data_IF_963480710379
#
_entry.id   IF_963480710379
#
_cell.length_a   1.000
_cell.length_b   1.000
_cell.length_c   1.000
_cell.angle_alpha   90.00
_cell.angle_beta   90.00
_cell.angle_gamma   90.00
#
_symmetry.space_group_name_H-M   'P 1'
#
loop_
_entity.id
_entity.type
_entity.pdbx_description
1 polymer ?
#
# COMPACT_ATOMS: atom_id res chain seq x y z
N UNK A 1 17.16 -4.08 -12.37
CA UNK A 1 16.28 -4.97 -11.87
C UNK A 1 15.67 -4.74 -10.85
N UNK A 2 16.35 -4.22 -9.56
CA UNK A 2 15.44 -4.26 -8.08
C UNK A 2 14.84 -3.32 -8.35
N UNK A 3 14.65 -1.90 -9.16
CA UNK A 3 13.81 -1.04 -9.69
C UNK A 3 12.88 -1.30 -9.81
N UNK A 4 12.22 -2.18 -10.85
CA UNK A 4 11.39 -2.97 -10.90
C UNK A 4 10.72 -3.38 -10.02
N UNK A 5 11.30 -4.33 -9.18
CA UNK A 5 10.81 -5.26 -8.33
C UNK A 5 10.09 -4.16 -6.77
N UNK A 6 11.16 -2.92 -6.40
CA UNK A 6 10.37 -2.14 -5.99
C UNK A 6 9.00 -1.63 -6.34
N UNK A 7 8.93 -1.25 -7.63
CA UNK A 7 7.81 -0.87 -7.86
C UNK A 7 6.08 -1.96 -8.10
N UNK A 8 7.23 -3.10 -8.53
CA UNK A 8 5.86 -4.35 -7.99
C UNK A 8 5.44 -4.57 -6.79
N UNK A 9 6.76 -4.46 -5.58
CA UNK A 9 6.58 -4.59 -4.15
C UNK A 9 5.43 -3.61 -3.60
N UNK A 10 5.86 -2.11 -4.25
CA UNK A 10 4.35 -1.16 -3.98
C UNK A 10 3.35 -1.08 -4.90
N UNK A 11 2.78 -1.85 -5.67
CA UNK A 11 1.26 -1.96 -6.24
C UNK A 11 0.87 -3.22 -5.37
N UNK A 12 1.75 -4.06 -4.93
CA UNK A 12 1.43 -5.35 -4.00
C UNK A 12 0.82 -4.95 -2.98
N UNK A 13 1.66 -3.32 -2.62
CA UNK A 13 1.43 -3.59 -1.24
C UNK A 13 -0.22 -2.47 -1.16
N UNK A 14 -0.49 -1.34 -2.19
CA UNK A 14 -1.95 -1.25 -2.58
C UNK A 14 -2.83 -1.93 -2.81
N UNK A 15 -2.42 -3.51 -3.32
CA UNK A 15 -3.31 -4.04 -2.90
C UNK A 15 -4.07 -5.21 -2.00
N UNK A 16 -2.83 -5.13 -1.08
CA UNK A 16 -3.44 -6.00 0.21
C UNK A 16 -3.95 -5.02 1.02
N UNK A 17 -3.00 -4.27 1.00
CA UNK A 17 -3.97 -2.66 1.78
C UNK A 17 -5.29 -1.90 1.33
N UNK A 18 -5.73 -2.62 0.28
CA UNK A 18 -7.30 -2.11 -0.28
C UNK A 18 -8.26 -3.77 0.02
N UNK A 19 -7.38 -4.84 0.13
CA UNK A 19 -8.59 -6.03 0.38
C UNK A 19 -8.14 -5.85 2.09
N UNK A 20 -7.56 -5.35 2.96
CA UNK A 20 -7.89 -5.22 4.55
C UNK A 20 -8.77 -4.33 4.51
N UNK A 21 -9.10 -3.11 3.89
CA UNK A 21 -10.28 -2.61 3.80
C UNK A 21 -11.54 -2.58 3.32
N UNK A 22 -11.65 -3.46 2.42
CA UNK A 22 -12.69 -4.27 1.68
C UNK A 22 -13.02 -5.27 2.82
N UNK A 23 -12.18 -6.12 3.66
CA UNK A 23 -12.68 -6.85 4.83
C UNK A 23 -13.34 -6.93 6.10
N UNK A 24 -14.05 -5.62 5.82
CA UNK A 24 -14.66 -5.02 7.01
C UNK A 24 -14.47 -5.52 8.11
N UNK A 25 -13.51 -6.03 9.07
CA UNK A 25 -12.85 -6.36 10.44
C UNK A 25 -12.66 -7.73 10.16
N UNK A 26 -12.32 -8.40 8.98
CA UNK A 26 -11.93 -10.02 8.90
C UNK A 26 -13.19 -10.81 9.09
N UNK A 27 -14.05 -10.04 8.91
CA UNK A 27 -15.85 -10.79 8.51
C UNK A 27 -15.79 -12.02 7.08
N UNK A 28 -14.64 -11.56 6.01
CA UNK A 28 -14.62 -12.23 5.16
C UNK A 28 -13.51 -13.10 5.07
N UNK A 29 -13.56 -14.36 4.39
CA UNK A 29 -12.25 -15.36 4.65
C UNK A 29 -11.04 -14.87 3.56
N UNK A 30 -11.69 -14.89 2.73
CA UNK A 30 -11.52 -14.74 1.21
C UNK A 30 -9.97 -13.50 1.18
N UNK A 31 -10.89 -12.46 1.55
CA UNK A 31 -9.96 -11.14 1.10
C UNK A 31 -8.59 -11.31 2.87
N UNK A 32 -8.96 -11.87 3.35
CA UNK A 32 -7.93 -12.05 4.74
C UNK A 32 -6.94 -13.18 4.00
N UNK A 33 -7.06 -13.66 2.86
CA UNK A 33 -6.13 -15.08 3.00
C UNK A 33 -5.12 -13.95 1.89
N UNK A 34 -5.69 -13.13 1.16
CA UNK A 34 -4.99 -12.37 0.36
C UNK A 34 -4.17 -10.82 1.03
N UNK A 35 -4.96 -10.65 1.78
CA UNK A 35 -3.95 -9.93 2.61
C UNK A 35 -2.51 -10.56 2.94
N UNK A 36 -2.68 -11.33 3.66
CA UNK A 36 -1.53 -11.91 4.47
C UNK A 36 -0.44 -12.15 3.39
N UNK A 37 -0.92 -13.06 1.86
CA UNK A 37 -0.15 -13.31 1.07
C UNK A 37 0.17 -12.42 0.55
N UNK A 38 -0.46 -11.30 0.21
CA UNK A 38 0.19 -9.83 -0.77
C UNK A 38 1.09 -9.49 0.65
N UNK A 39 1.02 -9.30 1.76
CA UNK A 39 2.25 -8.53 2.45
C UNK A 39 3.16 -9.49 2.54
N UNK A 40 3.13 -10.81 2.64
CA UNK A 40 4.59 -12.21 2.43
C UNK A 40 5.08 -11.16 1.54
N UNK A 41 4.42 -11.25 0.39
CA UNK A 41 4.91 -11.46 -1.23
C UNK A 41 5.70 -9.94 -1.59
N UNK A 42 4.75 -9.05 -0.87
CA UNK A 42 5.59 -7.73 -0.66
C UNK A 42 6.81 -6.91 -0.18
N UNK A 43 6.43 -7.47 1.36
CA UNK A 43 8.14 -7.68 2.17
C UNK A 43 9.25 -8.54 1.52
N UNK A 44 8.81 -9.90 0.73
CA UNK A 44 9.84 -10.44 0.01
C UNK A 44 10.65 -9.71 -0.85
N UNK A 45 9.93 -9.08 -1.80
CA UNK A 45 9.98 -8.24 -3.06
C UNK A 45 10.70 -7.05 -2.35
N UNK A 46 10.41 -6.60 -1.07
CA UNK A 46 11.21 -5.59 -0.91
C UNK A 46 12.50 -5.85 -0.24
N UNK A 47 12.51 -6.68 1.05
CA UNK A 47 13.82 -7.40 1.08
C UNK A 47 14.60 -8.09 0.00
N UNK A 48 14.24 -8.32 -0.86
CA UNK A 48 15.20 -8.46 -2.57
C UNK A 48 15.70 -7.77 -3.02
N UNK A 49 15.06 -6.15 -2.90
CA UNK A 49 15.23 -5.15 -3.67
C UNK A 49 16.33 -4.37 -2.94
N UNK A 50 16.39 -4.23 -1.51
CA UNK A 50 17.29 -3.99 -0.51
C UNK A 50 18.55 -4.89 -0.67
N UNK A 51 18.68 -5.68 -1.35
CA UNK A 51 20.20 -6.73 -1.69
C UNK A 51 20.98 -5.91 -2.71
N UNK A 52 20.17 -4.65 -3.46
CA UNK A 52 20.92 -4.11 -4.42
C UNK A 52 20.56 -2.88 -4.25
N UNK A 53 19.64 -1.83 -3.70
CA UNK A 53 19.58 -0.50 -3.25
C UNK A 53 19.96 -0.03 -1.69
N UNK A 54 20.17 1.17 -1.38
CA UNK A 54 20.53 1.79 -0.02
C UNK A 54 18.93 1.90 0.25
N UNK A 55 19.00 1.21 1.55
CA UNK A 55 17.98 0.87 2.38
C UNK A 55 17.24 2.24 2.10
N UNK A 56 17.50 3.43 2.95
CA UNK A 56 16.78 4.77 2.66
C UNK A 56 16.04 4.80 1.37
N UNK A 57 16.72 4.78 0.08
CA UNK A 57 15.91 5.12 -1.12
C UNK A 57 14.64 4.06 -1.46
N UNK A 58 14.93 2.52 -0.94
CA UNK A 58 14.23 1.81 -1.32
C UNK A 58 13.18 1.92 -0.43
N UNK A 59 13.26 1.91 0.84
CA UNK A 59 12.15 2.49 2.22
C UNK A 59 11.24 3.54 1.58
N UNK A 60 11.59 4.98 0.94
CA UNK A 60 11.38 6.17 0.78
C UNK A 60 10.58 5.64 -0.73
N UNK A 61 11.02 5.05 -1.47
CA UNK A 61 10.22 4.90 -3.02
C UNK A 61 9.20 3.64 -2.51
N UNK A 62 9.62 3.14 -1.74
CA UNK A 62 8.32 1.83 -1.28
C UNK A 62 7.05 2.19 -0.58
N UNK A 63 7.33 3.19 0.14
CA UNK A 63 6.30 3.95 1.18
C UNK A 63 5.45 4.98 0.68
N UNK A 64 6.06 6.06 -0.89
CA UNK A 64 5.99 6.92 -1.95
C UNK A 64 5.14 5.91 -2.49
N UNK A 65 4.82 5.20 -3.58
CA UNK A 65 4.10 4.26 -4.11
C UNK A 65 2.81 3.72 -3.12
N UNK A 66 2.67 3.10 -1.72
CA UNK A 66 2.16 2.31 -1.38
C UNK A 66 1.08 3.65 -1.08
N UNK A 67 1.42 5.05 -0.17
CA UNK A 67 0.61 6.18 -0.29
C UNK A 67 -0.22 6.80 -0.98
N UNK A 68 0.56 7.12 -2.30
CA UNK A 68 -0.08 7.09 -3.48
C UNK A 68 -1.26 6.47 -3.97
N UNK A 69 -0.79 4.89 -4.20
CA UNK A 69 -2.11 3.59 -3.92
C UNK A 69 -2.96 3.48 -3.43
N UNK A 70 -2.81 3.90 -1.91
CA UNK A 70 -3.75 3.84 -0.78
C UNK A 70 -4.56 5.15 -0.88
N UNK A 71 -3.87 6.08 -1.39
CA UNK A 71 -4.75 7.48 -1.74
C UNK A 71 -5.95 7.42 -2.91
N UNK A 72 -5.13 7.02 -4.09
CA UNK A 72 -5.98 6.65 -4.76
C UNK A 72 -7.36 5.60 -4.89
N UNK A 73 -7.04 4.76 -4.15
CA UNK A 73 -7.48 3.84 -3.65
C UNK A 73 -8.82 4.30 -2.60
N UNK A 74 -8.41 4.86 -2.14
CA UNK A 74 -9.17 5.58 -0.60
C UNK A 74 -10.40 6.56 -1.37
N UNK A 75 -10.09 7.63 -2.35
CA UNK A 75 -11.09 8.13 -3.08
C UNK A 75 -11.39 8.04 -3.87
N UNK A 76 -11.07 6.71 -4.40
CA UNK A 76 -12.48 5.56 -5.82
C UNK A 76 -13.05 5.25 -4.72
N UNK A 77 -12.60 4.46 -3.53
CA UNK A 77 -13.38 3.46 -3.24
C UNK A 77 -14.61 3.82 -1.62
N UNK A 78 -14.21 5.21 -1.12
CA UNK A 78 -14.43 5.69 0.11
C UNK A 78 -15.65 7.01 -0.40
N UNK A 79 -15.11 8.04 -1.94
CA UNK A 79 -15.64 8.83 -2.22
C UNK A 79 -15.75 10.26 -1.03
N UNK A 80 -14.53 9.79 -0.20
CA UNK A 80 -14.69 11.02 0.68
C UNK A 80 -13.61 12.28 0.09
N UNK A 81 -14.30 13.21 -0.71
CA UNK A 81 -13.87 14.51 -0.70
C UNK A 81 -12.78 14.72 -0.22
N UNK A 82 -11.73 15.51 -1.05
CA UNK A 82 -10.50 15.56 -0.24
C UNK A 82 -10.56 16.50 1.15
N UNK A 83 -10.17 16.49 2.31
CA UNK A 83 -10.97 16.93 3.76
C UNK A 83 -10.68 18.11 3.67
N UNK A 84 -11.70 19.00 3.17
CA UNK A 84 -11.88 20.10 3.42
C UNK A 84 -11.40 20.79 4.64
N UNK A 85 -9.92 21.56 4.53
CA UNK A 85 -9.51 22.44 5.73
C UNK A 85 -10.47 23.06 6.19
N UNK A 86 -11.48 22.35 7.58
CA UNK A 86 -12.10 23.59 8.42
C UNK A 86 -11.15 24.11 9.05
N UNK A 87 -10.69 25.53 8.64
CA UNK A 87 -10.36 26.23 9.18
C UNK A 87 -11.29 26.15 10.49
N UNK A 88 -10.53 26.22 11.58
CA UNK A 88 -11.21 26.40 13.02
C UNK A 88 -11.95 28.15 12.51
N UNK A 89 -12.86 27.96 12.49
CA UNK A 89 -13.94 29.15 12.88
C UNK A 89 -13.45 29.40 14.33
N UNK A 90 -12.67 29.68 14.77
CA UNK A 90 -12.48 30.41 16.04
C UNK A 90 -11.63 30.63 16.76
#
# INVERSE_FOLDING_TARGET
>A
MAWFVLVIAGIFEVIWAYAMKQSHGFTRLWPSIITIVGMLISFGLLSWSMKSLPLGTAYTVWTGIGAIGAFIVGVAVLGSRPARCVLPQR
#
